data_IF_583957589183
#
_entry.id   IF_583957589183
#
_cell.length_a   1.000
_cell.length_b   1.000
_cell.length_c   1.000
_cell.angle_alpha   90.00
_cell.angle_beta   90.00
_cell.angle_gamma   90.00
#
_symmetry.space_group_name_H-M   'P 1'
#
loop_
_entity.id
_entity.type
_entity.pdbx_description
1 polymer ?
#
# COMPACT_ATOMS: atom_id res chain seq x y z
N UNK A 1 -15.25 -11.13 30.34
CA UNK A 1 -14.46 -12.63 30.08
C UNK A 1 -15.11 -13.76 31.36
N UNK A 2 -16.45 -14.28 31.31
CA UNK A 2 -16.89 -14.97 32.69
C UNK A 2 -15.87 -15.98 34.00
N UNK A 3 -14.76 -16.44 32.85
CA UNK A 3 -13.65 -17.17 33.74
C UNK A 3 -12.41 -16.05 34.00
N UNK A 4 -12.77 -14.64 34.16
CA UNK A 4 -11.65 -13.77 35.31
C UNK A 4 -12.10 -12.92 35.97
N UNK A 5 -11.78 -12.16 36.92
CA UNK A 5 -12.47 -11.66 38.28
C UNK A 5 -12.08 -10.25 37.52
N UNK A 6 -12.53 -9.08 38.04
CA UNK A 6 -12.69 -7.88 37.31
C UNK A 6 -11.13 -7.26 37.84
N UNK A 7 -10.48 -7.40 38.70
CA UNK A 7 -9.07 -7.30 38.87
C UNK A 7 -8.39 -7.70 38.75
N UNK A 8 -8.13 -9.03 38.39
CA UNK A 8 -7.02 -9.96 37.90
C UNK A 8 -6.61 -9.20 36.58
N UNK A 9 -5.07 -9.64 36.58
CA UNK A 9 -4.12 -8.45 35.62
C UNK A 9 -3.15 -9.51 35.37
N UNK A 10 -2.80 -9.63 33.82
CA UNK A 10 -1.90 -10.97 33.60
C UNK A 10 -0.72 -10.01 32.70
N UNK A 11 0.24 -10.68 32.13
CA UNK A 11 0.88 -10.63 30.85
C UNK A 11 0.74 -11.25 29.59
N UNK A 12 0.77 -11.18 28.55
CA UNK A 12 0.84 -11.52 27.29
C UNK A 12 1.44 -11.15 26.06
N UNK A 13 1.67 -11.67 25.26
CA UNK A 13 2.72 -11.72 24.14
C UNK A 13 2.08 -11.94 22.40
N UNK A 14 2.43 -10.81 21.95
CA UNK A 14 1.71 -10.98 20.32
C UNK A 14 3.38 -11.56 19.47
N UNK A 15 3.15 -13.23 19.16
CA UNK A 15 4.29 -14.11 18.60
C UNK A 15 3.73 -14.15 17.01
N UNK A 16 4.20 -13.62 16.34
CA UNK A 16 4.43 -14.07 14.58
C UNK A 16 4.14 -15.67 14.86
N UNK A 17 3.63 -16.61 13.61
CA UNK A 17 3.76 -17.59 13.34
C UNK A 17 4.62 -18.12 11.61
N UNK A 18 4.22 -16.65 11.07
CA UNK A 18 5.45 -17.31 10.06
C UNK A 18 6.25 -15.41 9.86
N UNK A 19 7.55 -15.56 9.19
CA UNK A 19 7.77 -14.50 8.99
C UNK A 19 7.36 -13.57 7.99
N UNK A 20 7.79 -12.54 8.52
CA UNK A 20 7.16 -11.14 7.41
C UNK A 20 7.93 -9.68 8.34
N UNK A 21 6.91 -8.68 7.62
CA UNK A 21 7.11 -7.10 7.88
C UNK A 21 5.56 -6.92 8.82
N UNK A 22 6.31 -6.22 9.85
CA UNK A 22 5.11 -5.88 11.26
C UNK A 22 4.25 -4.60 10.30
N UNK A 23 3.52 -4.52 10.76
CA UNK A 23 2.10 -3.29 10.26
C UNK A 23 1.13 -3.05 11.15
N UNK A 24 0.78 -1.73 11.76
CA UNK A 24 -0.40 -1.90 12.57
C UNK A 24 -0.76 -2.08 14.03
N UNK A 25 0.88 -1.75 14.57
CA UNK A 25 1.07 -1.56 16.09
C UNK A 25 -0.18 -0.73 16.86
N UNK A 26 -0.05 0.19 16.33
CA UNK A 26 -0.89 1.19 16.79
C UNK A 26 -2.52 0.89 17.02
N UNK A 27 -3.08 0.32 15.99
CA UNK A 27 -4.19 -0.01 15.75
C UNK A 27 -4.48 -1.55 17.00
N UNK A 28 -3.23 -2.12 17.14
CA UNK A 28 -3.28 -3.45 18.17
C UNK A 28 -3.08 -3.00 19.38
N UNK A 29 -2.64 -1.30 20.11
CA UNK A 29 -2.27 -1.16 21.07
C UNK A 29 -3.30 -0.38 21.09
N UNK A 30 -4.01 0.12 20.47
CA UNK A 30 -5.87 1.31 20.91
C UNK A 30 -6.65 0.60 20.94
N UNK A 31 -6.92 -1.07 20.56
CA UNK A 31 -7.58 -2.02 20.81
C UNK A 31 -7.48 -2.48 22.25
N UNK A 32 -6.44 -2.50 23.03
CA UNK A 32 -6.16 -2.60 24.25
C UNK A 32 -6.62 -1.35 25.47
N UNK A 33 -6.10 -0.56 24.98
CA UNK A 33 -6.28 0.91 25.80
C UNK A 33 -7.98 1.27 25.90
N UNK A 34 -8.48 0.97 24.20
CA UNK A 34 -9.43 1.17 24.36
C UNK A 34 -11.00 0.18 25.69
N UNK A 35 -9.71 -0.64 25.66
CA UNK A 35 -10.86 -1.99 27.21
C UNK A 35 -10.20 -1.65 28.65
N UNK A 36 -8.91 -1.06 28.48
CA UNK A 36 -8.06 -0.82 29.59
C UNK A 36 -7.04 0.36 29.62
N UNK A 37 -7.71 1.67 29.95
CA UNK A 37 -6.60 2.94 29.52
C UNK A 37 -5.53 2.65 30.47
N UNK A 38 -5.25 1.62 31.62
CA UNK A 38 -3.72 1.54 32.19
C UNK A 38 -3.24 0.19 30.97
N UNK A 39 -3.46 0.11 30.53
CA UNK A 39 -2.38 -1.13 29.47
C UNK A 39 -1.23 -0.74 29.07
N UNK A 40 -0.20 -1.14 29.63
CA UNK A 40 1.32 -1.14 29.03
C UNK A 40 1.50 -1.96 27.43
N UNK A 41 1.68 -1.43 26.46
CA UNK A 41 2.01 -2.10 25.20
C UNK A 41 2.99 -1.95 25.21
N UNK A 42 4.40 -3.07 24.91
CA UNK A 42 5.55 -2.66 25.19
C UNK A 42 6.13 -2.64 23.07
N UNK A 43 6.53 -2.66 22.63
CA UNK A 43 6.94 -2.83 21.11
C UNK A 43 8.45 -3.63 21.03
N UNK A 44 8.11 -4.62 20.48
CA UNK A 44 9.38 -5.69 20.57
C UNK A 44 10.29 -4.97 18.85
N UNK A 45 9.53 -5.20 18.32
CA UNK A 45 9.47 -5.12 17.46
C UNK A 45 8.85 -3.61 15.98
N UNK A 46 9.09 -2.58 15.83
CA UNK A 46 8.71 -1.46 15.54
C UNK A 46 7.74 -1.95 14.01
N UNK A 47 6.73 -0.88 13.32
CA UNK A 47 6.30 -0.79 11.86
C UNK A 47 7.24 -0.48 11.04
N UNK A 48 7.61 -1.81 9.82
CA UNK A 48 8.10 -1.45 8.96
C UNK A 48 9.54 -2.57 9.61
N UNK A 49 9.45 -2.99 10.47
CA UNK A 49 10.97 -4.34 10.99
C UNK A 49 10.43 -5.50 10.53
N UNK A 50 11.18 -6.02 10.20
CA UNK A 50 11.21 -7.53 10.22
C UNK A 50 11.15 -8.35 11.16
N UNK A 51 10.18 -9.61 11.13
CA UNK A 51 9.49 -10.55 12.37
C UNK A 51 10.10 -11.83 12.18
N UNK A 52 10.86 -13.14 12.61
CA UNK A 52 10.78 -14.31 11.72
C UNK A 52 9.67 -15.13 12.34
N UNK A 53 9.50 -16.26 12.43
CA UNK A 53 8.67 -17.51 12.93
C UNK A 53 8.69 -17.51 14.24
N UNK A 54 7.87 -17.56 15.40
CA UNK A 54 8.02 -17.57 16.81
C UNK A 54 8.40 -16.84 16.99
N UNK A 55 8.73 -15.51 16.60
CA UNK A 55 9.64 -14.09 16.89
C UNK A 55 8.20 -13.14 17.60
N UNK A 56 9.00 -12.66 18.91
CA UNK A 56 7.47 -11.72 19.49
C UNK A 56 7.77 -10.60 18.85
N UNK A 57 6.14 -9.92 18.60
CA UNK A 57 5.71 -8.53 18.24
C UNK A 57 5.89 -7.65 19.16
N UNK A 58 4.90 -7.95 20.21
CA UNK A 58 5.10 -7.10 21.03
C UNK A 58 4.30 -7.86 22.72
N UNK A 59 4.40 -6.82 23.76
CA UNK A 59 4.59 -7.37 24.91
C UNK A 59 3.10 -6.60 25.60
N UNK A 60 1.85 -7.54 25.99
CA UNK A 60 1.25 -6.29 26.80
C UNK A 60 0.92 -6.77 28.43
N UNK A 61 0.35 -5.63 29.05
CA UNK A 61 0.13 -5.70 30.61
C UNK A 61 -0.97 -4.89 30.95
N UNK A 62 -2.15 -5.76 30.94
CA UNK A 62 -3.43 -5.24 31.16
C UNK A 62 -4.06 -6.17 32.26
N UNK A 63 -5.35 -5.96 32.07
CA UNK A 63 -6.97 -6.72 32.90
C UNK A 63 -6.58 -8.11 31.90
N UNK A 64 -6.68 -8.91 32.98
CA UNK A 64 -7.19 -10.60 32.18
C UNK A 64 -8.40 -10.18 30.96
N UNK A 65 -9.19 -9.75 31.47
CA UNK A 65 -10.63 -9.35 30.62
C UNK A 65 -10.58 -8.17 29.01
N UNK A 66 -9.13 -7.29 29.09
CA UNK A 66 -9.26 -6.48 28.25
C UNK A 66 -8.07 -7.53 27.29
N UNK A 67 -7.24 -8.10 27.57
CA UNK A 67 -6.53 -9.08 27.17
C UNK A 67 -7.78 -10.13 26.22
N UNK A 68 -8.10 -11.00 26.64
CA UNK A 68 -9.23 -11.73 26.10
C UNK A 68 -10.08 -11.06 25.21
N UNK A 69 -10.58 -10.05 25.53
CA UNK A 69 -11.36 -9.02 24.65
C UNK A 69 -10.93 -8.16 23.47
N UNK A 70 -9.97 -7.83 23.51
CA UNK A 70 -9.42 -6.72 22.77
C UNK A 70 -8.84 -7.75 21.75
N UNK A 71 -8.18 -8.83 22.32
CA UNK A 71 -7.41 -9.73 21.30
C UNK A 71 -7.50 -10.22 20.07
N UNK A 72 -8.86 -10.21 19.41
CA UNK A 72 -9.54 -10.89 18.06
C UNK A 72 -8.84 -9.26 17.40
N UNK A 73 -9.44 -8.09 17.74
CA UNK A 73 -9.82 -6.85 17.58
C UNK A 73 -8.01 -6.24 16.70
N UNK A 74 -6.95 -6.75 18.08
CA UNK A 74 -5.98 -6.37 17.88
C UNK A 74 -4.86 -7.05 16.67
N UNK A 75 -5.17 -8.26 16.87
CA UNK A 75 -4.88 -9.42 15.90
C UNK A 75 -5.52 -9.17 14.89
N UNK A 76 -6.38 -9.13 13.96
CA UNK A 76 -7.28 -8.93 12.61
C UNK A 76 -6.38 -7.72 12.12
N UNK A 77 -6.35 -6.04 13.14
CA UNK A 77 -5.48 -5.31 12.32
C UNK A 77 -4.29 -5.46 12.03
N UNK A 78 -3.33 -6.10 12.96
CA UNK A 78 -2.16 -6.32 12.62
C UNK A 78 -2.10 -7.34 11.73
N UNK A 79 -2.61 -8.32 11.68
CA UNK A 79 -2.74 -9.57 10.58
C UNK A 79 -2.69 -8.85 9.44
N UNK A 80 -3.86 -7.96 9.44
CA UNK A 80 -4.05 -7.75 7.57
C UNK A 80 -2.79 -6.59 7.20
N UNK A 81 -2.47 -5.97 8.24
CA UNK A 81 -1.94 -4.57 8.06
C UNK A 81 -0.05 -5.14 7.34
N UNK A 82 0.26 -6.35 8.27
CA UNK A 82 1.18 -6.89 8.48
C UNK A 82 1.65 -8.17 7.17
N UNK A 83 0.32 -8.28 6.48
CA UNK A 83 0.17 -9.20 5.41
C UNK A 83 0.36 -8.18 4.34
N UNK A 84 0.17 -6.87 4.05
CA UNK A 84 0.23 -5.79 3.21
C UNK A 84 1.62 -5.17 3.01
N UNK A 85 2.28 -4.90 4.62
CA UNK A 85 3.56 -4.85 4.47
C UNK A 85 4.76 -5.66 3.73
N UNK A 86 4.46 -6.76 4.39
CA UNK A 86 5.10 -8.02 3.94
C UNK A 86 5.00 -8.21 2.27
N UNK A 87 3.97 -8.59 2.09
CA UNK A 87 3.85 -8.74 0.59
C UNK A 87 4.32 -6.87 -0.35
N UNK A 88 4.23 -6.17 0.24
CA UNK A 88 4.63 -4.98 0.11
C UNK A 88 6.16 -4.92 -0.39
N UNK A 89 7.09 -5.26 0.77
CA UNK A 89 8.42 -5.49 0.69
C UNK A 89 9.32 -6.89 -0.22
N UNK A 90 8.83 -7.88 -0.19
CA UNK A 90 8.71 -8.21 -1.64
C UNK A 90 8.81 -8.00 -2.67
N UNK A 91 7.42 -7.04 -3.05
CA UNK A 91 7.68 -6.54 -4.65
C UNK A 91 8.91 -5.12 -4.37
N UNK A 92 9.39 -4.49 -3.23
CA UNK A 92 10.70 -3.73 -3.23
C UNK A 92 11.49 -4.37 -3.05
N UNK A 93 11.63 -5.38 -2.73
CA UNK A 93 12.85 -6.45 -2.95
C UNK A 93 13.10 -6.77 -4.10
N UNK A 94 12.22 -7.32 -5.40
CA UNK A 94 12.32 -7.14 -5.99
C UNK A 94 12.60 -6.08 -7.65
N UNK A 95 12.38 -5.48 -7.46
CA UNK A 95 12.88 -4.17 -8.01
C UNK A 95 14.14 -3.05 -7.63
N UNK A 96 15.02 -3.76 -6.57
CA UNK A 96 16.34 -3.33 -6.11
C UNK A 96 17.02 -2.84 -7.58
N UNK A 97 17.52 -2.22 -7.07
CA UNK A 97 18.94 -1.78 -7.90
C UNK A 97 17.94 -1.29 -9.51
N UNK A 98 16.92 -0.95 -9.53
CA UNK A 98 16.46 -0.83 -10.76
C UNK A 98 15.92 0.71 -10.79
N UNK A 99 15.84 1.25 -9.39
CA UNK A 99 15.49 2.78 -9.40
C UNK A 99 14.08 2.81 -9.47
N UNK A 100 12.90 1.75 -10.04
CA UNK A 100 11.51 1.48 -10.01
C UNK A 100 11.00 1.75 -8.65
N UNK A 101 10.21 2.53 -8.11
CA UNK A 101 9.63 2.83 -6.65
C UNK A 101 7.68 1.66 -6.84
N UNK A 102 7.36 0.79 -6.07
CA UNK A 102 6.13 0.05 -5.99
C UNK A 102 5.04 0.92 -5.27
N UNK A 103 4.20 1.22 -5.69
CA UNK A 103 2.75 2.12 -5.73
C UNK A 103 1.87 1.24 -5.55
N UNK A 104 1.26 1.52 -4.24
CA UNK A 104 -0.40 0.87 -4.03
C UNK A 104 -1.70 2.04 -5.17
N UNK A 105 -2.34 1.41 -5.07
CA UNK A 105 -3.77 2.06 -5.53
C UNK A 105 -4.97 2.34 -5.09
N UNK A 106 -6.13 2.67 -5.42
CA UNK A 106 -7.45 2.90 -4.78
C UNK A 106 -8.30 1.62 -4.42
N UNK A 107 -7.86 0.18 -5.27
CA UNK A 107 -8.13 -0.73 -4.72
C UNK A 107 -7.90 -1.56 -4.12
N UNK A 108 -8.68 -0.68 -2.35
CA UNK A 108 -8.65 -0.69 -1.14
C UNK A 108 -9.71 -1.15 -0.48
N UNK A 109 -9.71 -1.61 0.43
CA UNK A 109 -10.99 -2.56 1.51
C UNK A 109 -11.47 -1.16 1.49
N UNK A 110 -12.84 -1.25 1.57
CA UNK A 110 -13.81 -0.25 1.89
C UNK A 110 -13.47 0.15 3.18
N UNK A 111 -13.59 1.73 4.10
CA UNK A 111 -13.24 2.36 5.18
C UNK A 111 -11.86 2.29 5.65
N UNK A 112 -11.18 1.04 5.59
CA UNK A 112 -9.62 1.11 5.50
C UNK A 112 -8.13 1.49 4.34
N UNK A 113 -8.64 2.08 3.78
CA UNK A 113 -7.29 2.61 2.78
C UNK A 113 -6.52 3.19 3.53
N UNK A 114 -7.05 3.99 4.50
CA UNK A 114 -5.93 4.96 5.76
C UNK A 114 -4.64 4.18 5.59
N UNK A 115 -5.26 2.85 6.58
CA UNK A 115 -4.94 1.86 6.99
C UNK A 115 -3.68 1.03 6.10
N UNK A 116 -4.47 0.35 4.92
CA UNK A 116 -3.94 -0.11 4.13
C UNK A 116 -2.43 0.83 3.26
N UNK A 117 -2.90 2.36 2.98
CA UNK A 117 -1.79 2.84 2.55
C UNK A 117 -0.73 3.01 3.26
N UNK A 118 -0.86 3.06 4.74
CA UNK A 118 0.28 3.29 5.74
C UNK A 118 0.62 2.19 5.79
N UNK A 119 0.41 1.06 5.84
CA UNK A 119 1.01 -0.82 5.90
C UNK A 119 2.05 -0.91 4.05
N UNK A 120 1.19 -0.23 3.40
CA UNK A 120 1.97 -0.41 1.93
C UNK A 120 3.82 1.00 2.79
N UNK A 121 3.54 1.68 3.16
CA UNK A 121 4.49 2.73 3.56
C UNK A 121 5.42 1.69 4.51
N UNK A 122 4.70 1.01 5.58
CA UNK A 122 5.77 0.08 6.04
C UNK A 122 6.23 -0.78 5.32
N UNK A 123 6.19 -1.18 4.54
CA UNK A 123 6.76 -2.26 3.41
C UNK A 123 7.71 -1.62 2.72
N UNK A 124 7.91 -0.36 3.09
CA UNK A 124 8.76 0.68 1.64
C UNK A 124 8.15 0.75 0.24
N UNK A 125 7.10 0.21 0.08
CA UNK A 125 6.26 1.07 -0.78
C UNK A 125 5.60 2.60 -1.06
N UNK A 126 5.39 3.07 -1.85
CA UNK A 126 4.91 4.75 -1.80
C UNK A 126 3.56 4.78 -1.98
N UNK A 127 3.04 5.76 -1.78
CA UNK A 127 1.52 5.66 -2.26
C UNK A 127 1.36 6.39 -3.03
N UNK A 128 0.14 6.19 -4.27
CA UNK A 128 -0.10 6.51 -4.92
C UNK A 128 -1.43 7.39 -4.70
N UNK A 129 -2.33 8.47 -5.46
CA UNK A 129 -3.54 9.34 -4.96
C UNK A 129 -4.17 8.28 -3.80
N UNK A 130 -4.88 9.11 -2.51
CA UNK A 130 -5.88 8.63 -1.83
C UNK A 130 -7.15 8.74 -2.46
N UNK A 131 -7.43 9.56 -2.97
CA UNK A 131 -9.19 9.69 -3.74
C UNK A 131 -8.87 10.07 -5.14
N UNK A 132 -10.36 11.31 -5.21
CA UNK A 132 -10.35 11.15 -6.77
C UNK A 132 -9.88 13.11 -6.58
N UNK A 133 -9.75 13.62 -5.11
CA UNK A 133 -9.75 14.99 -4.69
C UNK A 133 -8.09 15.59 -4.63
N UNK A 134 -7.05 14.69 -4.46
CA UNK A 134 -5.96 15.24 -4.69
C UNK A 134 -4.90 14.83 -5.48
N UNK A 135 -5.21 14.06 -6.63
CA UNK A 135 -5.10 14.48 -7.76
C UNK A 135 -5.70 13.63 -9.21
N UNK A 136 -5.74 14.24 -9.99
CA UNK A 136 -6.52 14.12 -11.22
C UNK A 136 -5.64 13.05 -12.54
N UNK A 137 -6.19 11.78 -12.76
CA UNK A 137 -6.00 10.94 -13.38
C UNK A 137 -7.40 10.32 -14.69
N UNK A 138 -6.64 10.84 -15.71
CA UNK A 138 -7.29 10.93 -17.16
C UNK A 138 -7.34 9.40 -17.37
N UNK A 139 -8.83 8.93 -17.89
CA UNK A 139 -8.44 7.65 -18.34
C UNK A 139 -9.10 7.72 -19.71
N UNK A 140 -9.11 6.70 -20.59
CA UNK A 140 -10.36 6.15 -21.82
C UNK A 140 -11.31 6.91 -21.59
N UNK A 141 -12.59 6.74 -20.35
CA UNK A 141 -13.64 7.32 -20.22
C UNK A 141 -13.68 8.65 -20.40
N UNK A 142 -12.82 9.62 -19.69
CA UNK A 142 -12.80 10.83 -19.83
C UNK A 142 -12.64 11.22 -21.29
N UNK A 143 -11.90 10.70 -21.76
CA UNK A 143 -11.05 10.73 -23.46
C UNK A 143 -12.39 10.99 -24.01
N UNK A 144 -13.12 9.76 -24.44
CA UNK A 144 -14.66 9.37 -24.92
C UNK A 144 -15.45 10.66 -24.50
N UNK A 145 -15.66 10.87 -22.93
CA UNK A 145 -16.50 11.49 -22.76
C UNK A 145 -16.39 13.51 -23.10
N UNK A 146 -15.60 12.80 -23.22
CA UNK A 146 -14.38 14.80 -23.92
C UNK A 146 -14.37 14.88 -25.23
N UNK A 147 -14.55 13.68 -25.95
CA UNK A 147 -14.80 14.27 -27.41
C UNK A 147 -13.29 13.81 -28.00
N UNK A 148 -12.13 13.22 -26.94
CA UNK A 148 -10.36 13.55 -27.48
C UNK A 148 -9.85 13.76 -26.35
N UNK A 149 -8.61 13.61 -26.21
CA UNK A 149 -7.78 13.68 -25.18
C UNK A 149 -7.44 15.00 -25.13
N UNK A 150 -6.25 16.23 -26.28
CA UNK A 150 -7.20 17.30 -26.38
C UNK A 150 -7.77 18.06 -25.83
N UNK A 151 -9.61 17.78 -25.96
CA UNK A 151 -10.12 18.21 -25.14
C UNK A 151 -10.51 18.17 -23.95
N UNK A 152 -10.27 17.01 -23.32
CA UNK A 152 -10.08 16.68 -21.96
C UNK A 152 -8.85 17.42 -21.38
N UNK A 153 -7.79 17.19 -21.68
CA UNK A 153 -7.08 17.81 -21.20
C UNK A 153 -7.14 19.70 -20.98
N UNK A 154 -7.27 20.49 -21.84
CA UNK A 154 -8.05 21.62 -22.35
C UNK A 154 -8.96 21.90 -21.51
N UNK A 155 -9.85 21.33 -21.49
CA UNK A 155 -11.47 21.35 -20.30
C UNK A 155 -10.40 21.33 -18.71
N UNK A 156 -9.76 20.25 -18.43
CA UNK A 156 -9.25 19.73 -17.22
C UNK A 156 -8.34 21.27 -16.70
N UNK A 157 -7.30 21.75 -17.76
CA UNK A 157 -6.78 22.81 -17.35
C UNK A 157 -7.40 24.10 -16.88
N UNK A 158 -8.50 24.66 -17.25
CA UNK A 158 -9.15 25.08 -17.10
C UNK A 158 -10.05 25.56 -15.75
N UNK A 159 -10.01 24.05 -15.11
CA UNK A 159 -10.76 23.80 -13.95
C UNK A 159 -9.97 24.08 -12.51
N UNK A 160 -9.15 23.20 -12.81
CA UNK A 160 -8.10 22.71 -11.61
C UNK A 160 -7.20 23.74 -11.37
N UNK A 161 -7.11 23.18 -9.77
CA UNK A 161 -6.23 24.61 -9.50
C UNK A 161 -4.62 24.38 -9.34
N UNK A 162 -3.90 24.98 -9.62
CA UNK A 162 -2.46 25.09 -9.71
C UNK A 162 -1.58 24.15 -9.10
N UNK A 163 -2.28 23.28 -8.04
CA UNK A 163 -1.33 22.41 -6.90
C UNK A 163 -1.77 20.80 -7.26
N UNK A 164 -2.61 20.84 -8.42
CA UNK A 164 -2.84 19.51 -8.31
C UNK A 164 -2.59 18.82 -9.57
N UNK A 165 -1.84 17.83 -9.20
CA UNK A 165 -1.01 16.90 -10.70
C UNK A 165 -2.03 16.37 -11.45
N UNK A 166 -1.33 16.26 -12.70
CA UNK A 166 -2.33 15.58 -13.95
C UNK A 166 -1.65 14.22 -14.44
N UNK A 167 -2.09 12.95 -14.14
CA UNK A 167 -1.94 11.97 -14.73
C UNK A 167 -2.82 11.62 -15.91
N UNK A 168 -1.86 10.58 -16.74
CA UNK A 168 -3.03 10.46 -17.91
C UNK A 168 -2.79 8.95 -18.12
N UNK A 169 -3.71 8.13 -18.15
CA UNK A 169 -3.79 6.75 -18.56
C UNK A 169 -3.78 6.76 -20.22
N UNK A 170 -2.66 5.81 -21.02
CA UNK A 170 -2.65 5.70 -22.06
C UNK A 170 -2.15 3.98 -22.56
N UNK A 171 -2.70 3.58 -23.76
CA UNK A 171 -2.58 2.15 -23.57
C UNK A 171 -2.13 1.83 -24.99
N UNK A 172 -1.53 3.02 -25.62
CA UNK A 172 -0.32 3.15 -27.09
C UNK A 172 0.41 4.22 -27.06
N UNK A 173 1.63 3.57 -28.22
CA UNK A 173 2.52 4.70 -28.20
C UNK A 173 1.84 6.26 -28.69
N UNK A 174 0.90 5.82 -29.79
CA UNK A 174 0.21 6.94 -30.35
C UNK A 174 -0.43 8.04 -29.03
N UNK A 175 -0.83 7.52 -28.23
CA UNK A 175 -1.97 7.99 -27.49
C UNK A 175 -1.05 8.99 -26.05
N UNK A 176 0.75 7.93 -26.17
CA UNK A 176 1.43 8.44 -25.36
C UNK A 176 2.24 9.70 -26.20
N UNK A 177 2.43 9.77 -27.11
CA UNK A 177 2.92 11.08 -28.47
C UNK A 177 1.97 12.14 -27.94
N UNK A 178 0.33 12.00 -27.94
CA UNK A 178 -0.73 12.68 -28.38
C UNK A 178 -0.46 13.43 -26.72
N UNK A 179 -0.46 12.79 -25.42
CA UNK A 179 -0.32 13.42 -24.16
C UNK A 179 0.74 13.65 -24.11
N UNK A 180 1.94 13.78 -24.45
CA UNK A 180 3.23 14.08 -24.28
C UNK A 180 3.24 15.66 -24.94
N UNK A 181 2.20 16.54 -25.68
CA UNK A 181 2.12 17.39 -26.45
C UNK A 181 1.66 18.40 -25.44
N UNK A 182 0.95 18.09 -23.96
CA UNK A 182 0.18 18.62 -23.14
C UNK A 182 1.54 18.70 -21.65
N UNK A 183 1.46 20.16 -21.19
CA UNK A 183 2.10 19.83 -20.20
C UNK A 183 0.63 18.87 -18.58
N UNK A 184 1.38 17.75 -18.51
CA UNK A 184 1.16 16.33 -17.44
C UNK A 184 2.32 16.26 -16.97
N UNK A 185 2.15 15.88 -15.84
CA UNK A 185 2.93 15.78 -14.35
C UNK A 185 3.40 13.77 -15.01
N UNK A 186 2.47 13.02 -14.84
CA UNK A 186 2.63 11.80 -15.18
C UNK A 186 2.19 10.99 -16.40
N UNK A 187 2.40 10.21 -16.52
CA UNK A 187 1.81 9.10 -17.58
C UNK A 187 1.81 7.93 -17.02
N UNK A 188 0.86 7.44 -17.26
CA UNK A 188 0.25 5.39 -16.18
C UNK A 188 0.13 5.08 -17.98
N UNK A 189 1.21 3.99 -18.27
CA UNK A 189 1.36 3.07 -19.62
C UNK A 189 0.61 1.56 -18.99
N UNK A 190 -0.34 1.85 -19.32
CA UNK A 190 -1.44 0.38 -19.15
C UNK A 190 -1.29 -0.91 -20.02
N UNK A 191 -0.69 -1.87 -19.02
CA UNK A 191 -0.78 -3.34 -19.95
C UNK A 191 -0.19 -3.24 -21.12
N UNK A 192 1.11 -2.25 -21.14
CA UNK A 192 1.70 -2.62 -21.83
C UNK A 192 2.54 -3.91 -21.95
N UNK A 193 3.35 -4.55 -22.77
CA UNK A 193 4.21 -5.61 -22.29
C UNK A 193 5.68 -4.42 -22.83
N UNK A 194 6.63 -5.34 -22.23
CA UNK A 194 8.13 -5.02 -22.19
C UNK A 194 8.72 -4.48 -22.93
N UNK A 195 8.73 -4.86 -24.17
CA UNK A 195 9.07 -4.01 -25.35
C UNK A 195 9.03 -2.44 -25.45
N UNK A 196 7.16 -2.54 -25.53
CA UNK A 196 6.46 -1.38 -25.75
C UNK A 196 6.72 -0.03 -24.10
N UNK A 197 6.84 -1.00 -23.60
CA UNK A 197 7.28 -0.01 -22.26
C UNK A 197 8.81 0.35 -22.14
N UNK A 198 9.54 -0.39 -23.18
CA UNK A 198 11.17 0.46 -23.30
C UNK A 198 10.97 1.73 -24.07
N UNK A 199 10.35 1.23 -25.69
CA UNK A 199 9.93 2.12 -26.28
C UNK A 199 9.18 3.60 -25.63
N UNK A 200 8.42 3.22 -24.85
CA UNK A 200 7.86 4.09 -23.98
C UNK A 200 8.19 5.09 -23.38
N UNK A 201 9.52 4.62 -22.21
CA UNK A 201 10.15 5.27 -22.00
C UNK A 201 11.36 6.11 -22.35
N UNK A 202 11.74 5.65 -23.54
CA UNK A 202 12.59 6.27 -24.41
C UNK A 202 11.81 7.54 -24.98
N UNK A 203 10.70 7.63 -25.08
CA UNK A 203 10.04 8.57 -26.05
C UNK A 203 9.49 9.32 -24.81
N UNK A 204 9.57 9.50 -23.50
CA UNK A 204 8.98 9.95 -22.50
C UNK A 204 10.00 11.27 -22.49
N UNK A 205 11.80 10.40 -22.61
CA UNK A 205 12.78 11.21 -21.93
C UNK A 205 13.01 11.73 -21.12
N UNK A 206 11.97 11.71 -19.66
CA UNK A 206 12.41 12.21 -18.34
C UNK A 206 11.43 13.49 -18.55
N UNK A 207 10.77 13.72 -19.51
CA UNK A 207 9.81 14.75 -19.04
C UNK A 207 8.70 15.00 -17.82
N UNK A 208 8.52 13.83 -17.76
CA UNK A 208 6.93 13.26 -17.33
C UNK A 208 7.67 12.63 -15.98
N UNK A 209 6.76 11.98 -15.19
CA UNK A 209 7.04 10.66 -13.89
C UNK A 209 6.35 9.51 -14.95
N UNK A 210 7.10 8.13 -15.44
CA UNK A 210 6.14 6.98 -16.07
C UNK A 210 6.11 5.85 -14.92
N UNK A 211 4.53 5.59 -15.07
CA UNK A 211 4.21 4.58 -14.12
C UNK A 211 3.68 3.54 -14.96
N UNK A 212 3.98 1.89 -15.04
CA UNK A 212 3.61 1.42 -15.37
C UNK A 212 2.70 0.34 -14.27
N UNK A 213 1.71 -0.35 -14.78
CA UNK A 213 0.40 -0.48 -14.06
C UNK A 213 -0.61 -1.83 -15.13
N UNK A 214 -1.20 -2.54 -14.41
CA UNK A 214 -1.84 -4.12 -15.10
C UNK A 214 -1.30 -5.28 -15.57
N UNK A 215 -1.59 -6.04 -14.75
CA UNK A 215 -1.33 -7.79 -14.60
C UNK A 215 0.53 -7.84 -13.87
N UNK A 216 0.49 -6.90 -13.37
CA UNK A 216 2.06 -6.88 -12.49
C UNK A 216 2.14 -8.04 -11.34
N UNK A 217 2.83 -8.58 -11.42
CA UNK A 217 3.10 -9.69 -10.27
C UNK A 217 4.86 -9.58 -9.73
N UNK A 218 5.02 -10.79 -8.95
CA UNK A 218 6.37 -10.91 -8.37
C UNK A 218 7.17 -11.75 -9.56
N UNK A 219 6.81 -12.52 -10.24
CA UNK A 219 7.98 -13.01 -11.14
C UNK A 219 8.21 -11.89 -12.65
N UNK A 220 6.83 -11.26 -12.83
CA UNK A 220 7.29 -9.74 -13.63
C UNK A 220 7.92 -8.62 -13.49
N UNK A 221 7.43 -8.07 -12.11
CA UNK A 221 7.69 -7.08 -11.84
C UNK A 221 9.41 -6.31 -12.15
N UNK A 222 10.29 -7.56 -12.36
CA UNK A 222 11.76 -7.10 -12.28
C UNK A 222 11.88 -6.46 -13.40
N UNK A 223 11.00 -7.41 -14.86
CA UNK A 223 12.06 -7.26 -15.95
C UNK A 223 10.54 -5.43 -16.27
N UNK A 224 9.67 -5.66 -15.77
CA UNK A 224 9.06 -4.43 -15.86
C UNK A 224 9.80 -2.94 -15.37
N UNK A 225 10.32 -3.35 -14.23
CA UNK A 225 11.29 -1.91 -13.72
C UNK A 225 12.44 -1.32 -14.11
N UNK A 226 13.27 -2.91 -15.17
CA UNK A 226 13.68 -2.86 -15.99
C UNK A 226 13.77 -2.08 -17.31
N UNK A 227 12.67 -1.94 -17.61
CA UNK A 227 12.74 -1.07 -18.24
C UNK A 227 12.97 0.19 -18.60
N UNK A 228 12.93 0.92 -17.46
CA UNK A 228 13.35 2.07 -16.73
C UNK A 228 11.76 3.12 -16.45
N UNK A 229 10.86 2.67 -16.36
CA UNK A 229 9.75 3.00 -15.64
C UNK A 229 10.09 3.81 -14.40
N UNK A 230 9.25 4.54 -13.49
CA UNK A 230 9.66 5.28 -12.52
C UNK A 230 9.08 4.34 -11.26
N UNK A 231 7.85 4.34 -11.41
CA UNK A 231 6.48 4.01 -10.86
C UNK A 231 6.10 2.65 -11.51
N UNK A 232 5.91 1.84 -10.41
CA UNK A 232 5.35 0.62 -10.90
C UNK A 232 4.17 0.41 -9.98
N UNK A 233 2.42 0.62 -10.01
CA UNK A 233 1.41 0.52 -9.68
C UNK A 233 1.10 -0.94 -9.28
N UNK A 234 0.87 -1.56 -8.05
CA UNK A 234 0.46 -2.91 -8.13
C UNK A 234 -0.62 -2.83 -7.02
N UNK A 235 -2.10 -3.14 -7.95
CA UNK A 235 -3.04 -3.38 -7.27
C UNK A 235 -3.45 -4.19 -6.09
N UNK A 236 -2.45 -5.62 -6.46
CA UNK A 236 -2.84 -6.72 -5.35
C UNK A 236 -2.41 -6.50 -3.99
N UNK A 237 -1.70 -5.54 -3.80
CA UNK A 237 -1.01 -5.40 -2.80
C UNK A 237 -2.36 -4.61 -1.75
N UNK A 238 -3.38 -4.25 -1.75
CA UNK A 238 -4.06 -4.02 -0.88
C UNK A 238 -5.51 -5.10 -1.23
N UNK A 239 -5.98 -5.43 -2.34
CA UNK A 239 -6.93 -6.49 -2.68
C UNK A 239 -6.85 -7.76 -2.41
N UNK A 240 -5.64 -8.18 -2.67
CA UNK A 240 -5.05 -9.42 -2.60
C UNK A 240 -3.74 -10.05 -1.79
N UNK A 241 -3.53 -9.37 -0.83
CA UNK A 241 -2.50 -9.25 0.13
C UNK A 241 -3.08 -10.34 1.81
N UNK A 242 -2.18 -11.68 1.59
CA UNK A 242 -2.75 -12.69 2.74
C UNK A 242 -2.08 -11.74 4.00
N UNK A 243 -3.18 -12.44 5.13
CA UNK A 243 -2.55 -11.90 6.30
C UNK A 243 -1.55 -12.62 7.07
N UNK A 244 -0.82 -11.70 7.40
CA UNK A 244 0.35 -12.17 8.19
C UNK A 244 -0.43 -12.93 9.39
N UNK A 245 0.15 -13.96 9.87
CA UNK A 245 -0.44 -14.90 11.05
C UNK A 245 0.15 -15.00 12.51
N UNK A 246 -0.65 -14.94 13.50
CA UNK A 246 0.01 -14.04 14.70
C UNK A 246 -1.47 -14.90 16.13
N UNK A 247 -0.31 -14.68 17.02
CA UNK A 247 -1.40 -14.87 18.02
C UNK A 247 -0.70 -14.34 19.53
N UNK A 248 -1.89 -14.16 20.41
CA UNK A 248 -1.17 -13.80 21.59
C UNK A 248 -1.94 -14.65 22.42
N UNK A 249 -0.38 -14.91 22.93
CA UNK A 249 0.07 -15.85 24.43
C UNK A 249 0.18 -15.49 25.22
N UNK A 250 0.11 -16.06 26.67
CA UNK A 250 0.27 -15.53 27.95
C UNK A 250 1.61 -15.45 27.96
N UNK A 251 2.01 -14.69 28.61
CA UNK A 251 3.90 -14.77 29.22
C UNK A 251 3.58 -15.14 30.63
N UNK A 252 4.36 -16.54 31.34
CA UNK A 252 4.55 -17.07 32.70
C UNK A 252 4.87 -15.85 33.64
#
# INVERSE_FOLDING_TARGET
>A
SAIATASAQDNARIVARKPGVVAGLDLAEAAFRALDPEARFTRVVEDGGKVEASGTIARISAKTRALLTGERTALNFLNRLSGIATLTSAYVAAVEGTGARIACTRKTTPSLRALEKYAVRAGGGVNHRFGLYDAVLVKDNHIAASGGLANALNMLRARIGHLVKIEVEVDTLDQLEEALCFPIDAVLLDNMDVETLKKAVALVKGRVVTEASGGVTLENVREIAMTGVEVISVGALTHAARSLDSSLEWEE
#
